data_IF_191248971637
#
_entry.id   IF_191248971637
#
_cell.length_a   1.000
_cell.length_b   1.000
_cell.length_c   1.000
_cell.angle_alpha   90.00
_cell.angle_beta   90.00
_cell.angle_gamma   90.00
#
_symmetry.space_group_name_H-M   'P 1'
#
loop_
_entity.id
_entity.type
_entity.pdbx_description
1 polymer ?
#
# COMPACT_ATOMS: atom_id res chain seq x y z
N UNK A 1 0.50 13.80 -6.28
CA UNK A 1 0.31 12.69 -6.41
C UNK A 1 -0.70 11.55 -6.77
N UNK A 2 -0.81 11.09 -7.74
CA UNK A 2 -2.03 10.03 -7.29
C UNK A 2 -1.95 8.68 -6.61
N UNK A 3 -2.82 8.35 -5.79
CA UNK A 3 -2.55 7.00 -5.13
C UNK A 3 -2.86 5.74 -5.40
N UNK A 4 -2.47 4.78 -5.65
CA UNK A 4 -2.33 3.41 -6.32
C UNK A 4 -2.43 2.35 -5.04
N UNK A 5 -3.18 1.88 -5.30
CA UNK A 5 -2.92 -0.16 -4.37
C UNK A 5 -3.13 -0.62 -5.18
N UNK A 6 -2.15 -2.61 -5.06
CA UNK A 6 -2.85 -3.23 -5.75
C UNK A 6 -3.91 -4.57 -5.66
N UNK A 7 -4.74 -4.93 -6.21
CA UNK A 7 -6.14 -5.45 -5.74
C UNK A 7 -5.40 -7.17 -5.43
N UNK A 8 -4.27 -7.39 -6.18
CA UNK A 8 -4.18 -8.93 -6.23
C UNK A 8 -2.41 -9.18 -5.89
N UNK A 9 -2.25 -10.68 -5.00
CA UNK A 9 -0.59 -10.42 -5.28
C UNK A 9 0.38 -10.14 -4.21
N UNK A 10 1.59 -10.24 -4.07
CA UNK A 10 2.68 -10.26 -3.20
C UNK A 10 2.11 -8.45 -2.28
N UNK A 11 1.78 -7.63 -2.85
CA UNK A 11 1.92 -6.49 -2.70
C UNK A 11 -0.04 -5.63 -2.58
N UNK A 12 -0.76 -6.84 -2.23
CA UNK A 12 -1.85 -6.41 -2.36
C UNK A 12 -2.38 -5.99 -1.07
N UNK A 13 -3.17 -5.07 -0.57
CA UNK A 13 -4.21 -4.95 0.83
C UNK A 13 -4.81 -6.25 0.93
N UNK A 14 -5.23 -6.18 2.26
CA UNK A 14 -5.86 -6.94 2.71
C UNK A 14 -7.33 -6.40 2.17
N UNK A 15 -8.56 -7.13 2.09
CA UNK A 15 -9.77 -7.06 0.88
C UNK A 15 -10.24 -5.57 2.12
N UNK A 16 -10.46 -5.08 3.11
CA UNK A 16 -10.74 -4.59 4.38
C UNK A 16 -10.14 -3.18 3.89
N UNK A 17 -8.93 -3.41 3.97
CA UNK A 17 -7.93 -2.25 3.94
C UNK A 17 -7.98 -1.58 1.64
N UNK A 18 -8.35 -2.13 1.32
CA UNK A 18 -8.57 -1.93 -0.07
C UNK A 18 -9.94 -1.63 -0.20
N UNK A 19 -11.04 -1.80 0.71
CA UNK A 19 -12.35 -1.29 0.94
C UNK A 19 -12.14 0.56 0.94
N UNK A 20 -11.48 0.94 2.09
CA UNK A 20 -11.07 1.74 2.69
C UNK A 20 -10.29 2.79 1.80
N UNK A 21 -9.27 2.19 0.64
CA UNK A 21 -8.35 2.80 -0.04
C UNK A 21 -9.67 3.76 -0.70
N UNK A 22 -9.93 2.18 -1.48
CA UNK A 22 -11.36 3.05 -2.85
C UNK A 22 -12.09 4.04 -2.14
N UNK A 23 -12.83 3.98 -0.93
CA UNK A 23 -13.08 4.94 -0.14
C UNK A 23 -12.76 6.22 -0.02
N UNK A 24 -11.26 5.64 0.34
CA UNK A 24 -10.30 7.25 0.16
C UNK A 24 -9.82 7.89 -1.25
N UNK A 25 -10.80 7.58 -2.02
CA UNK A 25 -9.87 8.17 -3.42
C UNK A 25 -8.67 6.92 -4.27
N UNK A 26 -8.49 6.11 -3.82
CA UNK A 26 -7.17 5.66 -4.21
C UNK A 26 -7.68 4.27 -5.18
N UNK A 27 -6.62 4.39 -6.15
CA UNK A 27 -6.94 4.03 -7.19
C UNK A 27 -6.52 2.42 -7.38
N UNK A 28 -7.56 1.53 -7.36
CA UNK A 28 -6.97 -0.15 -7.54
C UNK A 28 -7.02 -0.80 -8.91
N UNK A 29 -5.42 -1.27 -9.00
CA UNK A 29 -4.44 -1.25 -9.99
C UNK A 29 -4.98 -2.48 -9.89
N UNK A 30 -5.40 -3.32 -11.19
CA UNK A 30 -5.43 -4.95 -11.44
C UNK A 30 -4.28 -5.91 -11.31
N UNK A 31 -4.32 -7.01 -11.93
CA UNK A 31 -2.74 -7.84 -11.71
C UNK A 31 -1.94 -7.51 -12.96
N UNK A 32 -1.06 -7.49 -12.71
CA UNK A 32 0.56 -6.53 -13.97
C UNK A 32 0.53 -5.54 -14.01
N UNK A 33 -0.94 -4.92 -13.66
CA UNK A 33 -0.50 -2.66 -13.73
C UNK A 33 0.62 -2.70 -13.22
N UNK A 34 0.77 -1.65 -13.92
CA UNK A 34 2.22 -0.68 -13.21
C UNK A 34 1.64 0.84 -12.67
N UNK A 35 2.43 0.87 -11.43
CA UNK A 35 1.70 2.34 -11.02
C UNK A 35 2.87 3.35 -11.88
N UNK A 36 2.00 4.35 -12.24
CA UNK A 36 2.59 5.21 -13.32
C UNK A 36 3.94 6.08 -12.61
N UNK A 37 4.61 6.53 -13.54
CA UNK A 37 5.36 7.52 -12.89
C UNK A 37 4.74 8.59 -11.92
N UNK A 38 5.62 8.79 -10.98
CA UNK A 38 5.50 10.03 -9.55
C UNK A 38 4.18 9.45 -9.18
N UNK A 39 3.39 8.50 -9.25
CA UNK A 39 2.17 7.87 -8.19
C UNK A 39 3.04 7.49 -6.91
N UNK A 40 1.99 7.44 -5.88
CA UNK A 40 2.38 6.50 -4.56
C UNK A 40 1.51 5.53 -4.50
N UNK A 41 2.98 4.09 -3.98
CA UNK A 41 1.72 3.24 -3.85
C UNK A 41 1.75 2.91 -2.08
N UNK A 42 0.32 2.15 -2.47
CA UNK A 42 -0.06 1.72 -0.28
C UNK A 42 -0.08 0.03 -0.25
N UNK A 43 0.47 -0.25 0.01
CA UNK A 43 0.47 -2.20 -0.25
C UNK A 43 0.99 -2.66 1.40
N UNK A 44 0.20 -3.62 2.12
CA UNK A 44 1.05 -3.95 3.31
C UNK A 44 2.02 -5.47 2.61
N UNK A 45 2.80 -5.16 3.84
CA UNK A 45 3.76 -6.20 4.25
C UNK A 45 3.83 -6.58 5.75
N UNK A 46 4.63 -7.19 6.07
CA UNK A 46 4.93 -7.48 7.43
C UNK A 46 5.37 -6.83 8.78
N UNK A 47 4.85 -6.64 9.78
CA UNK A 47 5.32 -6.47 10.80
C UNK A 47 6.38 -6.18 11.25
N UNK A 48 7.51 -5.32 11.42
CA UNK A 48 9.20 -5.73 11.74
C UNK A 48 9.16 -6.52 13.19
N UNK A 49 9.86 -7.56 12.50
CA UNK A 49 10.31 -8.98 13.14
C UNK A 49 9.26 -9.97 13.22
N UNK A 50 8.15 -9.96 12.87
CA UNK A 50 7.22 -10.82 12.66
C UNK A 50 7.28 -12.19 11.39
N UNK A 51 7.76 -13.16 12.55
CA UNK A 51 8.15 -14.47 11.82
C UNK A 51 6.68 -15.39 11.32
N UNK A 52 6.48 -15.37 10.02
CA UNK A 52 5.26 -15.98 9.91
C UNK A 52 4.58 -15.15 8.00
N UNK A 53 3.77 -15.63 7.42
CA UNK A 53 3.00 -15.78 6.21
C UNK A 53 2.27 -14.57 6.29
N UNK A 54 1.83 -14.44 4.83
CA UNK A 54 0.99 -12.86 5.26
C UNK A 54 -0.61 -13.40 4.75
N UNK A 55 -1.05 -14.60 5.05
CA UNK A 55 -2.47 -15.21 5.28
C UNK A 55 -3.12 -13.99 5.37
N UNK A 56 -4.95 -14.63 5.60
CA UNK A 56 -6.06 -13.45 5.62
C UNK A 56 -5.83 -12.92 7.06
N UNK A 57 -5.45 -13.67 8.06
CA UNK A 57 -5.65 -13.65 9.54
C UNK A 57 -4.09 -13.37 9.97
N UNK A 58 -2.71 -13.03 9.23
CA UNK A 58 -1.47 -12.61 9.44
C UNK A 58 -1.95 -11.20 9.91
N UNK A 59 -0.81 -10.58 11.01
CA UNK A 59 -1.30 -9.22 11.10
C UNK A 59 -0.37 -8.43 9.59
N UNK A 60 -0.59 -7.67 9.88
CA UNK A 60 -0.29 -7.00 8.50
C UNK A 60 -0.13 -5.31 9.09
N UNK A 61 1.00 -4.60 8.48
CA UNK A 61 1.69 -3.32 8.37
C UNK A 61 2.09 -3.06 6.96
N UNK A 62 1.71 -1.43 6.90
CA UNK A 62 1.85 -0.58 5.45
C UNK A 62 2.68 -0.20 5.27
N UNK A 63 3.52 -0.29 3.96
CA UNK A 63 3.91 0.20 3.82
C UNK A 63 3.61 1.80 2.24
N UNK A 64 4.62 2.46 2.20
CA UNK A 64 3.86 3.42 0.93
C UNK A 64 5.28 3.65 0.27
N UNK A 65 4.94 3.66 -0.91
CA UNK A 65 6.26 3.72 -1.98
C UNK A 65 6.23 4.11 -2.75
N UNK A 66 7.14 5.76 -3.13
CA UNK A 66 6.99 6.85 -3.82
C UNK A 66 8.10 6.40 -5.18
N UNK A 67 7.79 6.09 -6.18
CA UNK A 67 8.10 5.88 -7.77
C UNK A 67 7.96 4.20 -7.82
N UNK A 68 9.08 3.58 -8.29
CA UNK A 68 8.53 2.63 -8.88
C UNK A 68 9.12 1.30 -7.21
N UNK A 69 8.29 0.36 -7.03
CA UNK A 69 8.82 -1.11 -6.38
C UNK A 69 9.99 -1.16 -6.52
N UNK A 70 10.83 -1.22 -7.33
CA UNK A 70 12.09 -2.28 -7.55
C UNK A 70 13.10 -1.10 -7.26
N UNK A 71 12.62 0.25 -7.61
CA UNK A 71 13.70 1.41 -7.11
C UNK A 71 12.82 2.18 -6.70
N UNK A 72 12.68 2.33 -5.20
CA UNK A 72 11.80 3.46 -4.80
C UNK A 72 12.85 4.42 -4.36
N UNK A 73 12.12 5.68 -4.75
CA UNK A 73 12.62 6.52 -4.29
C UNK A 73 12.28 7.52 -3.02
N UNK A 74 11.56 6.71 -2.28
CA UNK A 74 11.02 6.68 -1.03
C UNK A 74 10.14 6.02 -0.21
N UNK A 75 10.29 5.85 0.27
CA UNK A 75 9.46 4.54 1.47
C UNK A 75 9.57 4.81 2.87
N UNK A 76 7.67 4.75 3.68
CA UNK A 76 7.61 4.76 4.52
C UNK A 76 6.86 3.96 4.79
N UNK A 77 6.96 3.44 6.48
CA UNK A 77 6.68 2.41 6.98
C UNK A 77 5.87 2.65 8.25
N UNK A 78 4.26 1.53 8.43
CA UNK A 78 3.71 1.81 9.30
C UNK A 78 2.93 0.56 9.38
N UNK A 79 2.63 0.63 11.13
CA UNK A 79 2.41 -0.67 11.67
C UNK A 79 0.72 -0.11 11.60
N UNK A 80 0.28 0.88 11.74
CA UNK A 80 -1.15 1.33 11.27
C UNK A 80 -1.31 1.55 10.17
N UNK A 81 -2.43 0.90 9.24
CA UNK A 81 -2.70 1.37 7.82
C UNK A 81 -3.66 3.04 8.30
N UNK A 82 -4.23 3.38 9.20
CA UNK A 82 -4.88 4.48 8.78
C UNK A 82 -4.12 5.73 9.23
N UNK A 83 -2.84 5.52 9.52
CA UNK A 83 -1.85 6.54 9.92
C UNK A 83 -1.27 6.48 8.20
N UNK A 84 -1.12 5.24 8.05
CA UNK A 84 -0.61 5.19 6.88
C UNK A 84 -1.40 5.98 5.04
N UNK A 85 -2.84 5.66 5.82
CA UNK A 85 -3.49 6.19 4.38
C UNK A 85 -3.52 7.84 4.45
N UNK A 86 -3.39 8.46 5.92
CA UNK A 86 -3.55 9.72 6.00
C UNK A 86 -2.29 10.28 5.85
N UNK A 87 -1.08 9.49 5.72
CA UNK A 87 0.15 10.26 4.99
C UNK A 87 0.33 10.12 3.91
N UNK A 88 -0.25 9.01 3.43
CA UNK A 88 -0.55 8.93 1.75
C UNK A 88 -1.64 10.27 0.97
N UNK A 89 -2.33 10.20 1.66
CA UNK A 89 -3.24 11.71 1.33
C UNK A 89 -2.72 12.99 1.48
N UNK A 90 -2.07 13.03 2.46
CA UNK A 90 -0.90 14.64 2.64
C UNK A 90 0.39 14.64 1.18
N UNK A 91 0.50 13.61 0.94
CA UNK A 91 1.99 13.24 0.19
C UNK A 91 1.23 13.15 -1.13
N UNK A 92 -0.39 12.86 -1.39
CA UNK A 92 -0.90 12.82 -2.56
C UNK A 92 -1.48 14.73 -3.14
N UNK A 93 -1.87 15.34 -1.85
CA UNK A 93 -2.21 16.96 -1.48
C UNK A 93 -0.96 17.47 -2.09
#
# INVERSE_FOLDING_TARGET
>A
MNLYTHQNGLLALKPERQKACKAAGVTVLGFGEKVPKGGILIMDTRPRGFVGGRGPEDPAATMIIIGSVFKPEKTYYFESFERALKKAQKLAA
#
